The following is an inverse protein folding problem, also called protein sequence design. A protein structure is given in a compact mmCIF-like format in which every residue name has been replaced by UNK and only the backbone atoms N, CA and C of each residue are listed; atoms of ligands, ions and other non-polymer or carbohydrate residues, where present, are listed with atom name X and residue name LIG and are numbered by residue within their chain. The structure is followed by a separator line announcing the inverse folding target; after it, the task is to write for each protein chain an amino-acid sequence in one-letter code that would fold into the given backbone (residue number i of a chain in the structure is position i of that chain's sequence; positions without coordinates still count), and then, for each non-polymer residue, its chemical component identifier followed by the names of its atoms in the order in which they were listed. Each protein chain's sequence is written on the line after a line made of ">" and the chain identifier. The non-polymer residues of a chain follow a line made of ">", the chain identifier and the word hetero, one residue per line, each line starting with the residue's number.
data_IF_696294007817
#
_entry.id   IF_696294007817
#
_cell.length_a   1.000
_cell.length_b   1.000
_cell.length_c   1.000
_cell.angle_alpha   90.00
_cell.angle_beta   90.00
_cell.angle_gamma   90.00
#
_symmetry.space_group_name_H-M   'P 1'
#
loop_
_entity.id
_entity.type
_entity.pdbx_description
1 polymer ?
#
# COMPACT_ATOMS: atom_id res chain seq x y z
N UNK A 1 15.32 19.17 -33.24
CA UNK A 1 15.79 18.19 -32.32
C UNK A 1 15.03 19.11 -31.36
N UNK A 2 14.17 18.11 -30.58
CA UNK A 2 13.07 18.24 -29.37
C UNK A 2 13.52 17.30 -28.39
N UNK A 3 13.62 18.68 -27.02
CA UNK A 3 13.76 18.14 -25.69
C UNK A 3 13.81 16.75 -25.47
N UNK A 4 14.76 16.20 -25.37
CA UNK A 4 14.33 15.03 -24.18
C UNK A 4 14.48 14.96 -22.78
N UNK A 5 14.61 16.43 -21.88
CA UNK A 5 15.13 16.70 -20.57
C UNK A 5 13.77 17.05 -19.66
N UNK A 6 12.47 17.32 -20.55
CA UNK A 6 11.38 17.53 -19.86
C UNK A 6 10.36 16.12 -20.02
N UNK A 7 10.55 14.99 -20.53
CA UNK A 7 10.39 13.55 -20.36
C UNK A 7 11.12 12.66 -19.06
N UNK A 8 12.66 13.25 -19.05
CA UNK A 8 13.22 12.57 -17.72
C UNK A 8 13.08 13.56 -16.78
N UNK A 9 12.43 14.95 -16.37
CA UNK A 9 11.87 15.41 -15.47
C UNK A 9 11.04 15.12 -15.25
N UNK A 10 9.73 15.09 -15.52
CA UNK A 10 8.41 14.51 -15.56
C UNK A 10 8.93 12.70 -14.57
N UNK A 11 9.71 11.88 -15.34
CA UNK A 11 9.79 10.67 -14.61
C UNK A 11 10.36 10.56 -13.31
N UNK A 12 11.27 11.79 -13.18
CA UNK A 12 11.85 12.11 -11.59
C UNK A 12 11.12 12.60 -10.56
N UNK A 13 9.96 13.03 -11.01
CA UNK A 13 8.39 14.00 -10.30
C UNK A 13 7.97 12.71 -9.94
N UNK A 14 7.74 11.39 -10.96
CA UNK A 14 6.53 10.49 -10.82
C UNK A 14 7.09 9.48 -10.15
N UNK A 15 8.12 8.94 -10.08
CA UNK A 15 9.01 7.69 -9.57
C UNK A 15 8.98 8.48 -8.17
N UNK A 16 9.07 9.95 -7.39
CA UNK A 16 9.05 10.06 -6.03
C UNK A 16 8.20 9.83 -5.69
N UNK A 17 6.75 9.65 -5.72
CA UNK A 17 5.03 9.60 -5.57
C UNK A 17 5.28 8.19 -4.31
N UNK A 18 5.48 7.01 -5.07
CA UNK A 18 5.48 6.15 -4.51
C UNK A 18 6.26 6.36 -3.17
N UNK A 19 7.84 6.24 -3.01
CA UNK A 19 8.37 6.69 -1.68
C UNK A 19 8.19 8.01 -0.85
N UNK A 20 7.33 8.72 -1.30
CA UNK A 20 6.97 10.35 -0.67
C UNK A 20 5.32 9.09 0.47
N UNK A 21 4.83 8.52 -0.07
CA UNK A 21 3.82 7.92 0.26
C UNK A 21 4.23 7.71 1.20
N UNK A 22 4.79 6.66 1.39
CA UNK A 22 5.55 5.10 2.01
C UNK A 22 6.18 6.16 3.37
N UNK A 23 6.88 7.61 3.05
CA UNK A 23 7.82 7.80 3.94
C UNK A 23 6.56 9.20 4.93
N UNK A 24 5.43 9.45 4.29
CA UNK A 24 4.78 10.16 5.32
C UNK A 24 3.86 9.05 6.23
N UNK A 25 3.63 7.79 5.97
CA UNK A 25 2.43 6.66 5.94
C UNK A 25 3.33 6.26 7.77
N UNK A 26 4.99 6.03 6.72
CA UNK A 26 5.93 5.56 8.29
C UNK A 26 6.38 6.89 9.24
N UNK A 27 5.96 8.27 9.13
CA UNK A 27 6.02 9.37 9.68
C UNK A 27 4.35 9.32 10.77
N UNK A 28 3.68 9.05 10.16
CA UNK A 28 2.45 8.52 10.79
C UNK A 28 2.70 7.45 12.26
N UNK A 29 3.16 6.49 11.66
CA UNK A 29 3.53 5.12 12.43
C UNK A 29 4.16 5.72 13.55
N UNK A 30 5.36 6.57 13.29
CA UNK A 30 6.03 7.09 14.59
C UNK A 30 5.43 7.70 15.21
N UNK A 31 4.59 8.40 15.59
CA UNK A 31 3.63 9.46 15.63
C UNK A 31 2.84 8.98 16.80
N UNK A 32 2.37 7.87 16.56
CA UNK A 32 1.74 6.76 16.78
C UNK A 32 2.04 5.72 17.69
N UNK A 33 3.40 6.17 17.46
CA UNK A 33 4.56 5.13 18.76
C UNK A 33 4.76 3.81 18.54
N UNK A 34 4.20 3.08 16.96
CA UNK A 34 4.80 1.97 16.24
C UNK A 34 6.13 2.22 15.72
N UNK A 35 6.88 0.75 16.40
CA UNK A 35 8.19 0.56 15.68
C UNK A 35 8.39 0.13 14.60
N UNK A 36 8.75 1.28 14.03
CA UNK A 36 8.98 0.83 12.12
C UNK A 36 9.78 -0.12 11.69
N UNK A 37 11.01 -0.51 12.36
CA UNK A 37 11.81 -1.90 12.17
C UNK A 37 11.33 -2.83 12.65
N UNK A 38 10.98 -3.71 11.41
CA UNK A 38 10.17 -4.63 11.58
C UNK A 38 8.93 -5.61 11.47
N UNK A 39 8.31 -3.72 11.88
CA UNK A 39 6.68 -4.03 11.53
C UNK A 39 6.04 -4.68 10.53
N UNK A 40 4.89 -5.44 11.15
CA UNK A 40 4.14 -5.60 9.91
C UNK A 40 3.25 -4.97 9.34
N UNK A 41 2.85 -4.90 7.96
CA UNK A 41 2.57 -4.20 7.15
C UNK A 41 1.48 -5.25 6.18
N UNK A 42 0.44 -4.38 6.02
CA UNK A 42 -0.21 -4.97 4.89
C UNK A 42 -1.19 -4.06 4.15
N UNK A 43 -0.40 -4.35 2.64
CA UNK A 43 -0.67 -3.43 1.80
C UNK A 43 -1.92 -3.84 1.20
N UNK A 44 -3.58 -3.81 0.78
CA UNK A 44 -4.71 -3.77 0.61
C UNK A 44 -4.49 -3.39 -0.71
N UNK A 45 -4.21 -3.94 -2.18
CA UNK A 45 -5.01 -3.69 -3.31
C UNK A 45 -3.05 -3.50 -3.84
N UNK A 46 -3.21 -3.74 -5.07
CA UNK A 46 -1.62 -4.06 -5.71
C UNK A 46 -2.24 -3.59 -7.23
N UNK A 47 -2.65 -3.98 -7.49
CA UNK A 47 -3.47 -3.25 -9.25
C UNK A 47 -3.08 -1.69 -9.53
N UNK A 48 -3.27 -1.66 -10.60
CA UNK A 48 -3.06 -0.16 -11.18
C UNK A 48 -4.43 0.60 -10.54
N UNK A 49 -5.78 0.14 -10.78
CA UNK A 49 -6.94 0.74 -10.48
C UNK A 49 -7.66 -0.18 -9.67
N UNK A 50 -8.80 0.11 -9.09
CA UNK A 50 -9.99 -0.45 -8.21
C UNK A 50 -10.69 -1.36 -9.65
N UNK A 51 -11.06 -2.45 -9.08
CA UNK A 51 -11.77 -3.50 -9.38
C UNK A 51 -11.08 -3.97 -10.79
N UNK A 52 -9.96 -4.32 -11.50
CA UNK A 52 -9.90 -4.60 -12.64
C UNK A 52 -8.42 -5.15 -12.17
N UNK A 53 -8.36 -6.65 -12.70
CA UNK A 53 -6.59 -7.24 -12.67
C UNK A 53 -5.64 -6.41 -13.39
N UNK A 54 -5.16 -5.40 -13.67
CA UNK A 54 -4.48 -4.99 -14.24
C UNK A 54 -3.53 -4.59 -13.45
N UNK A 55 -2.30 -4.98 -13.41
CA UNK A 55 -0.91 -4.94 -12.28
C UNK A 55 0.10 -3.61 -13.09
N UNK A 56 0.06 -3.75 -14.59
CA UNK A 56 1.24 -2.97 -15.36
C UNK A 56 1.00 -1.54 -14.58
N UNK A 57 2.46 -1.12 -14.38
CA UNK A 57 2.45 0.26 -13.99
C UNK A 57 2.47 0.75 -12.47
N UNK A 58 1.28 -0.55 -11.69
CA UNK A 58 1.46 -0.18 -10.71
C UNK A 58 2.24 0.93 -9.83
N UNK A 59 2.10 1.94 -9.44
CA UNK A 59 2.72 2.26 -8.43
C UNK A 59 2.48 2.40 -6.87
N UNK A 60 1.44 1.64 -6.79
CA UNK A 60 1.71 0.65 -5.46
C UNK A 60 2.94 -0.39 -5.85
N UNK A 61 3.38 -0.76 -6.04
CA UNK A 61 5.01 -1.53 -6.03
C UNK A 61 5.67 -0.72 -5.65
N UNK A 62 6.03 0.46 -5.86
CA UNK A 62 7.14 1.54 -5.97
C UNK A 62 7.02 1.48 -4.24
N UNK A 63 5.67 1.79 -3.50
CA UNK A 63 5.30 1.96 -2.05
C UNK A 63 5.60 0.96 -1.53
N UNK A 64 5.62 -0.38 -1.67
CA UNK A 64 6.07 -1.71 -1.41
C UNK A 64 7.39 -1.63 -1.17
N UNK A 65 8.49 -1.73 -2.31
CA UNK A 65 9.65 -1.41 -1.91
C UNK A 65 10.05 -0.24 -1.31
N UNK A 66 9.81 0.76 -0.77
CA UNK A 66 9.84 2.06 -0.10
C UNK A 66 10.04 1.23 1.22
N UNK A 67 8.88 0.53 1.68
CA UNK A 67 8.51 0.13 2.93
C UNK A 67 9.29 -0.96 3.91
N UNK A 68 9.69 -1.58 2.14
CA UNK A 68 10.38 -2.95 2.73
C UNK A 68 12.21 -2.11 2.90
N UNK A 69 12.62 -1.15 2.36
CA UNK A 69 14.01 -0.30 2.40
C UNK A 69 13.73 0.26 3.69
N UNK A 70 12.94 0.21 4.47
CA UNK A 70 12.68 1.55 5.48
C UNK A 70 12.92 -0.01 6.88
N UNK A 71 12.37 -1.41 6.38
CA UNK A 71 12.84 -2.48 7.01
C UNK A 71 11.48 -2.77 7.82
N UNK A 72 10.56 -3.11 6.61
CA UNK A 72 8.86 -3.44 7.19
C UNK A 72 8.80 -4.59 6.27
N UNK A 73 7.96 -5.94 7.18
CA UNK A 73 7.61 -6.95 6.54
C UNK A 73 6.10 -7.04 5.78
N UNK A 74 6.37 -6.42 4.69
CA UNK A 74 5.48 -6.23 4.16
C UNK A 74 4.42 -7.41 3.31
N UNK A 75 3.23 -7.87 3.53
CA UNK A 75 2.37 -8.71 3.20
C UNK A 75 1.27 -7.95 2.49
N UNK A 76 1.32 -8.43 1.19
CA UNK A 76 0.12 -7.36 0.07
C UNK A 76 -0.90 -8.58 -0.53
N UNK A 77 -2.15 -8.12 -0.33
CA UNK A 77 -3.37 -8.10 -0.59
C UNK A 77 -3.86 -7.75 -1.69
N UNK A 78 -4.35 -8.78 -3.11
CA UNK A 78 -5.11 -8.07 -4.63
C UNK A 78 -6.06 -8.99 -4.44
N UNK A 79 -7.40 -8.77 -4.89
CA UNK A 79 -8.59 -9.74 -4.47
C UNK A 79 -8.63 -10.08 -6.37
N UNK A 80 -8.08 -9.43 -6.98
CA UNK A 80 -8.20 -8.91 -8.35
C UNK A 80 -7.10 -9.20 -9.11
N UNK A 81 -5.39 -9.35 -8.53
CA UNK A 81 -4.12 -9.74 -9.24
C UNK A 81 -4.22 -10.86 -8.83
N UNK A 82 -3.64 -11.04 -10.22
CA UNK A 82 -3.25 -12.91 -10.28
C UNK A 82 -2.14 -12.69 -9.93
N UNK A 83 -1.77 -13.94 -8.95
CA UNK A 83 -0.72 -14.22 -7.89
C UNK A 83 0.76 -14.49 -9.06
N UNK A 84 1.08 -14.62 -9.93
CA UNK A 84 1.83 -15.37 -10.71
C UNK A 84 2.33 -14.13 -11.67
N UNK A 85 1.44 -13.37 -12.16
CA UNK A 85 2.05 -12.04 -12.92
C UNK A 85 2.29 -10.72 -11.76
N UNK A 86 2.17 -10.80 -10.17
CA UNK A 86 2.78 -10.30 -9.46
C UNK A 86 3.80 -10.35 -8.72
N UNK A 87 3.94 -12.26 -8.60
CA UNK A 87 5.17 -12.29 -8.67
C UNK A 87 6.18 -12.16 -10.04
N UNK A 88 5.93 -12.23 -11.01
CA UNK A 88 6.99 -11.98 -12.15
C UNK A 88 7.13 -10.77 -12.34
N UNK A 89 6.15 -9.47 -12.21
CA UNK A 89 6.55 -7.87 -12.52
C UNK A 89 7.08 -7.87 -11.45
N UNK A 90 6.70 -7.98 -10.10
CA UNK A 90 7.45 -7.32 -9.08
C UNK A 90 7.71 -8.05 -7.92
N UNK A 91 7.91 -9.51 -8.01
CA UNK A 91 8.50 -10.35 -7.40
C UNK A 91 7.83 -10.62 -5.73
N UNK A 92 6.65 -9.96 -5.83
CA UNK A 92 5.98 -10.01 -4.85
C UNK A 92 4.76 -11.82 -4.88
N UNK A 93 4.60 -12.16 -3.67
CA UNK A 93 3.64 -12.80 -3.29
C UNK A 93 2.21 -12.70 -2.67
N UNK A 94 1.34 -12.87 -3.10
CA UNK A 94 -0.02 -12.87 -2.80
C UNK A 94 -0.58 -13.63 -1.46
N UNK A 95 -0.60 -12.74 -0.39
CA UNK A 95 -0.97 -13.21 1.01
C UNK A 95 -2.83 -13.36 1.19
N UNK A 96 -2.97 -14.44 0.52
CA UNK A 96 -4.66 -15.01 0.93
C UNK A 96 -5.14 -14.83 2.26
N UNK A 97 -4.08 -14.97 3.49
CA UNK A 97 -4.93 -15.19 4.48
C UNK A 97 -4.55 -14.14 5.17
N UNK A 98 -4.34 -12.98 4.71
CA UNK A 98 -3.95 -11.47 5.20
C UNK A 98 -5.36 -10.88 6.07
N UNK A 99 -6.57 -11.52 5.48
CA UNK A 99 -7.69 -11.02 6.56
C UNK A 99 -7.60 -11.72 7.77
N UNK A 100 -7.03 -13.06 8.23
CA UNK A 100 -7.12 -13.60 9.33
C UNK A 100 -5.69 -13.66 10.08
N UNK A 101 -5.50 -12.48 10.36
CA UNK A 101 -3.81 -11.88 10.84
C UNK A 101 -4.53 -10.74 11.18
N UNK A 102 -3.59 -9.90 12.09
CA UNK A 102 -2.83 -8.29 12.54
C UNK A 102 -1.84 -8.05 12.04
N UNK A 103 -1.62 -6.66 12.08
CA UNK A 103 -0.41 -5.87 11.97
C UNK A 103 -0.49 -4.57 12.35
N UNK A 104 1.23 -4.00 12.32
CA UNK A 104 0.96 -2.92 13.27
C UNK A 104 0.88 -2.06 11.99
N UNK A 105 1.08 -2.01 10.74
CA UNK A 105 -0.18 -1.43 9.91
C UNK A 105 -0.83 -2.00 8.81
N UNK A 106 -2.08 -1.24 8.87
CA UNK A 106 -2.48 -1.49 7.59
C UNK A 106 -2.51 -0.70 6.38
N UNK A 107 -2.43 -0.73 5.40
CA UNK A 107 -2.55 0.26 4.08
C UNK A 107 -3.38 -0.08 3.31
N UNK A 108 -4.60 0.67 3.10
CA UNK A 108 -5.79 0.85 1.75
C UNK A 108 -5.37 1.70 0.85
N UNK A 109 -4.46 0.80 0.04
CA UNK A 109 -3.92 1.44 -1.39
C UNK A 109 -4.68 1.52 -2.96
N UNK A 110 -5.47 0.46 -2.66
CA UNK A 110 -6.78 0.34 -3.87
C UNK A 110 -7.66 0.23 -3.23
N UNK A 111 -9.17 1.36 -3.09
CA UNK A 111 -10.02 0.86 -2.39
C UNK A 111 -10.74 -0.34 -3.29
N UNK A 112 -10.57 -1.52 -3.80
CA UNK A 112 -11.68 -2.21 -4.65
C UNK A 112 -12.81 -2.32 -3.67
N UNK A 113 -14.19 -2.95 -4.42
CA UNK A 113 -15.40 -3.16 -4.09
C UNK A 113 -15.79 -4.14 -3.20
N UNK A 114 -14.23 -5.26 -3.42
CA UNK A 114 -14.15 -6.11 -1.99
C UNK A 114 -13.75 -5.77 -0.67
N UNK A 115 -12.99 -4.88 -0.56
CA UNK A 115 -12.90 -3.92 0.41
C UNK A 115 -13.78 -3.11 1.01
N UNK A 116 -14.67 -2.57 -0.04
CA UNK A 116 -15.38 -1.56 0.61
C UNK A 116 -16.94 -2.68 1.20
N UNK A 117 -16.57 -3.52 0.95
CA UNK A 117 -18.33 -4.74 1.02
C UNK A 117 -17.90 -5.44 2.54
N UNK A 118 -16.18 -5.36 2.50
CA UNK A 118 -15.85 -5.90 3.55
C UNK A 118 -16.09 -5.18 5.25
N UNK A 119 -16.50 -3.84 4.35
CA UNK A 119 -16.72 -2.42 5.60
C UNK A 119 -15.48 -2.36 6.42
N UNK A 120 -15.88 -1.25 6.88
CA UNK A 120 -14.38 -0.22 7.28
C UNK A 120 -14.06 -0.68 8.78
N UNK A 121 -15.04 -1.20 9.70
CA UNK A 121 -14.59 -2.40 10.86
C UNK A 121 -13.87 -3.41 10.63
N UNK A 122 -14.00 -4.27 9.49
CA UNK A 122 -13.44 -5.36 9.11
C UNK A 122 -11.89 -5.25 8.53
N UNK A 123 -11.79 -4.33 8.38
CA UNK A 123 -10.45 -3.50 8.08
C UNK A 123 -9.79 -2.93 9.03
N UNK A 124 -9.98 -2.35 9.63
CA UNK A 124 -9.81 -1.23 10.80
C UNK A 124 -9.75 -2.47 11.89
N UNK A 125 -10.29 -3.85 11.97
CA UNK A 125 -10.01 -4.78 12.79
C UNK A 125 -8.55 -5.75 11.93
N UNK A 126 -8.38 -5.80 11.32
CA UNK A 126 -6.89 -5.83 10.51
C UNK A 126 -5.61 -5.31 11.79
N UNK A 127 -5.98 -4.34 12.13
CA UNK A 127 -5.02 -3.30 12.77
C UNK A 127 -4.71 -3.98 14.19
N UNK A 128 -3.56 -4.22 14.49
CA UNK A 128 -3.24 -5.02 16.19
C UNK A 128 -3.02 -3.85 16.94
N UNK A 129 -3.10 -4.34 18.78
CA UNK A 129 -3.79 -2.27 19.29
C UNK A 129 -2.61 -2.10 19.15
N UNK A 130 -2.65 -0.36 18.87
CA UNK A 130 -1.44 0.68 18.63
C UNK A 130 -0.85 0.63 17.43
N UNK A 131 -1.83 -0.45 16.53
CA UNK A 131 -0.96 0.01 15.01
C UNK A 131 -2.19 1.31 14.58
N UNK A 132 -1.30 1.46 13.19
CA UNK A 132 -2.02 2.36 12.06
C UNK A 132 -2.78 2.24 11.11
N UNK A 133 -3.51 2.61 10.91
CA UNK A 133 -5.00 2.06 9.42
C UNK A 133 -4.22 3.47 8.47
N UNK A 134 -3.94 3.55 7.20
CA UNK A 134 -3.61 4.00 6.36
C UNK A 134 -4.46 4.11 4.95
N UNK A 135 -4.60 5.28 4.44
CA UNK A 135 -5.68 4.81 3.51
C UNK A 135 -5.36 6.25 2.49
N UNK A 136 -4.64 5.90 0.99
CA UNK A 136 -4.34 6.38 -0.08
C UNK A 136 -5.40 6.97 -0.38
N UNK A 137 -6.67 6.63 -0.55
CA UNK A 137 -7.52 7.46 -1.36
C UNK A 137 -8.83 8.18 -0.40
N UNK A 138 -8.66 8.10 1.35
CA UNK A 138 -9.51 8.40 2.07
C UNK A 138 -10.80 8.02 1.88
N UNK A 139 -10.94 6.81 1.52
CA UNK A 139 -12.34 6.21 1.21
C UNK A 139 -12.60 5.77 2.69
N UNK A 140 -12.02 5.71 3.68
CA UNK A 140 -12.19 5.03 5.21
C UNK A 140 -12.85 6.05 6.32
N UNK A 141 -12.62 7.42 5.52
CA UNK A 141 -12.98 8.82 6.45
C UNK A 141 -12.14 8.56 7.68
N UNK A 142 -12.68 8.93 8.97
CA UNK A 142 -12.19 9.46 10.33
C UNK A 142 -11.68 8.15 10.60
N UNK A 143 -12.10 6.47 10.75
CA UNK A 143 -11.49 5.45 11.27
C UNK A 143 -10.57 5.73 10.62
N UNK A 144 -9.85 6.58 9.51
CA UNK A 144 -7.88 6.51 9.09
C UNK A 144 -7.44 7.25 9.56
N UNK A 145 -6.19 6.90 10.25
CA UNK A 145 -4.98 7.47 11.49
C UNK A 145 -4.24 8.46 10.53
N UNK A 146 -3.90 7.97 9.10
CA UNK A 146 -3.88 8.42 7.88
C UNK A 146 -4.46 8.21 6.55
N UNK A 147 -4.25 9.92 6.29
CA UNK A 147 -5.17 9.81 4.48
C UNK A 147 -4.14 10.56 3.81
N UNK A 148 -3.88 10.15 2.22
CA UNK A 148 -3.40 11.48 1.37
C UNK A 148 -4.54 12.80 0.83
#
# INVERSE_FOLDING_TARGET
>A
GYHPQVILAGRRINDGMGAYVAQETVKNMIANGVQVKGAKVNVLGLTFKENCPDLRNSKVADVIAELQALGHQVAVHDPHADGAEALLEYGLHLAGDAFEQTYDMVFLAVPHKYYLAAGVERIAALVAPGGTLADLKGVLGERADWRL
#
